data_IF_679872864748
#
_entry.id   IF_679872864748
#
_cell.length_a   1.000
_cell.length_b   1.000
_cell.length_c   1.000
_cell.angle_alpha   90.00
_cell.angle_beta   90.00
_cell.angle_gamma   90.00
#
_symmetry.space_group_name_H-M   'P 1'
#
loop_
_entity.id
_entity.type
_entity.pdbx_description
1 polymer ?
#
# COMPACT_ATOMS: atom_id res chain seq x y z
N UNK A 1 -7.92 -6.71 -8.78
CA UNK A 1 -7.97 -4.94 -8.23
C UNK A 1 -6.57 -4.53 -7.52
N UNK A 2 -7.17 -2.96 -7.53
CA UNK A 2 -6.34 -2.42 -6.19
C UNK A 2 -7.17 -2.83 -5.12
N UNK A 3 -8.50 -3.00 -5.12
CA UNK A 3 -9.66 -2.78 -4.01
C UNK A 3 -9.09 -4.48 -3.29
N UNK A 4 -8.59 -5.51 -3.69
CA UNK A 4 -9.07 -6.98 -3.85
C UNK A 4 -7.21 -7.28 -3.17
N UNK A 5 -6.72 -6.19 -3.36
CA UNK A 5 -4.92 -6.56 -3.33
C UNK A 5 -4.75 -5.71 -1.65
N UNK A 6 -5.20 -4.75 -1.61
CA UNK A 6 -5.87 -3.89 -0.29
C UNK A 6 -6.41 -4.84 0.36
N UNK A 7 -7.60 -5.48 0.65
CA UNK A 7 -8.66 -5.71 1.52
C UNK A 7 -7.94 -6.87 1.82
N UNK A 8 -7.64 -8.35 1.17
CA UNK A 8 -6.89 -9.29 1.66
C UNK A 8 -5.55 -9.30 2.48
N UNK A 9 -4.88 -8.19 2.06
CA UNK A 9 -3.55 -8.21 3.09
C UNK A 9 -3.74 -6.98 4.51
N UNK A 10 -4.88 -6.90 4.25
CA UNK A 10 -5.28 -5.72 5.48
C UNK A 10 -6.80 -6.42 6.38
N UNK A 11 -6.94 -7.56 6.46
CA UNK A 11 -7.83 -8.24 6.45
C UNK A 11 -7.64 -8.58 8.03
N UNK A 12 -6.86 -8.67 9.18
CA UNK A 12 -6.55 -8.62 10.31
C UNK A 12 -7.22 -6.77 11.15
N UNK A 13 -6.79 -6.04 10.35
CA UNK A 13 -7.70 -4.37 10.67
C UNK A 13 -9.24 -4.82 10.16
N UNK A 14 -9.61 -4.81 9.33
CA UNK A 14 -10.96 -4.92 9.00
C UNK A 14 -12.10 -5.89 9.70
N UNK A 15 -11.61 -7.21 9.96
CA UNK A 15 -11.82 -8.23 10.56
C UNK A 15 -13.03 -7.35 11.74
N UNK A 16 -13.81 -8.04 11.98
CA UNK A 16 -14.76 -7.82 13.14
C UNK A 16 -14.67 -8.63 14.34
N UNK A 17 -14.83 -9.11 15.65
CA UNK A 17 -14.31 -10.23 16.29
C UNK A 17 -15.26 -11.21 15.96
N UNK A 18 -16.24 -11.47 14.95
CA UNK A 18 -17.64 -12.96 14.42
C UNK A 18 -16.25 -13.21 13.19
N UNK A 19 -15.46 -12.77 12.95
CA UNK A 19 -14.85 -12.82 11.39
C UNK A 19 -15.18 -12.22 10.21
N UNK A 20 -16.28 -11.66 10.53
CA UNK A 20 -17.23 -10.69 9.25
C UNK A 20 -16.23 -9.85 8.42
N UNK A 21 -15.98 -9.69 7.69
CA UNK A 21 -15.61 -8.02 7.16
C UNK A 21 -16.67 -6.88 6.82
N UNK A 22 -16.26 -5.58 7.45
CA UNK A 22 -17.46 -4.83 7.49
C UNK A 22 -16.63 -4.00 5.96
N UNK A 23 -18.06 -3.80 5.17
CA UNK A 23 -17.59 -3.00 4.01
C UNK A 23 -16.95 -1.35 4.45
N UNK A 24 -17.35 -0.77 4.80
CA UNK A 24 -17.17 0.38 5.39
C UNK A 24 -15.68 0.35 6.04
N UNK A 25 -15.17 -0.55 7.06
CA UNK A 25 -13.84 -0.21 7.09
C UNK A 25 -12.66 -0.82 5.84
N UNK A 26 -13.54 -1.84 4.81
CA UNK A 26 -12.95 -2.22 3.47
C UNK A 26 -12.62 -0.39 3.09
N UNK A 27 -13.79 -0.01 2.55
CA UNK A 27 -13.49 1.14 1.73
C UNK A 27 -12.65 2.56 2.43
N UNK A 28 -12.45 2.33 4.29
CA UNK A 28 -11.87 3.13 4.62
C UNK A 28 -10.33 3.39 4.40
N UNK A 29 -10.11 1.77 4.49
CA UNK A 29 -8.46 1.55 4.47
C UNK A 29 -7.83 1.87 2.53
N UNK A 30 -9.03 1.34 1.99
CA UNK A 30 -8.37 1.69 0.63
C UNK A 30 -8.38 3.04 0.35
N UNK A 31 -9.46 4.03 0.82
CA UNK A 31 -8.87 5.41 0.56
C UNK A 31 -7.67 6.01 1.06
N UNK A 32 -7.32 5.12 1.81
CA UNK A 32 -6.41 5.93 2.45
C UNK A 32 -5.09 5.46 1.68
N UNK A 33 -4.73 4.08 1.22
CA UNK A 33 -3.98 3.68 0.93
C UNK A 33 -3.72 4.79 -0.97
N UNK A 34 -4.68 4.83 -1.31
CA UNK A 34 -4.80 5.92 -2.45
C UNK A 34 -4.43 7.08 -2.22
N UNK A 35 -5.05 7.54 -1.02
CA UNK A 35 -4.61 8.88 -0.37
C UNK A 35 -3.29 9.17 0.13
N UNK A 36 -3.02 8.39 1.29
CA UNK A 36 -1.66 8.60 1.69
C UNK A 36 -0.52 7.93 0.77
N UNK A 37 -0.86 7.49 -0.09
CA UNK A 37 0.31 6.84 -0.95
C UNK A 37 0.08 7.36 -2.22
N UNK A 38 -0.32 8.37 -2.73
CA UNK A 38 -0.50 9.25 -3.47
C UNK A 38 -0.61 8.61 -5.01
N UNK A 39 -1.69 7.27 -5.12
CA UNK A 39 -2.04 6.60 -6.03
C UNK A 39 -3.18 6.91 -6.83
N UNK A 40 -2.55 7.09 -8.50
CA UNK A 40 -3.71 7.85 -9.71
C UNK A 40 -3.76 6.15 -10.18
N UNK A 41 -5.32 6.41 -10.37
CA UNK A 41 -5.83 5.69 -10.88
C UNK A 41 -7.28 6.19 -11.33
N UNK A 42 -8.18 5.33 -12.64
CA UNK A 42 -9.45 5.83 -12.99
C UNK A 42 -10.28 5.59 -12.30
N UNK A 43 -10.44 4.26 -11.30
CA UNK A 43 -10.99 3.45 -10.23
C UNK A 43 -10.28 2.72 -9.48
N UNK A 44 -10.83 2.51 -8.03
CA UNK A 44 -10.19 1.41 -7.19
C UNK A 44 -10.51 -0.24 -7.59
N UNK A 45 -11.55 -0.21 -8.52
CA UNK A 45 -11.90 -0.96 -9.12
C UNK A 45 -11.03 -1.99 -9.95
N UNK A 46 -10.39 -1.14 -10.79
CA UNK A 46 -9.19 -1.74 -11.84
C UNK A 46 -8.29 -2.18 -12.16
N UNK A 47 -7.73 -3.42 -12.97
CA UNK A 47 -6.72 -4.49 -12.37
C UNK A 47 -5.55 -3.82 -11.93
N UNK A 48 -5.16 -4.37 -11.09
CA UNK A 48 -3.47 -3.65 -10.67
C UNK A 48 -2.49 -3.73 -11.59
N UNK A 49 -2.77 -4.41 -13.04
CA UNK A 49 -1.95 -4.86 -14.04
C UNK A 49 -2.24 -3.76 -15.37
N UNK A 50 -2.88 -3.22 -14.95
CA UNK A 50 -3.48 -2.18 -15.81
C UNK A 50 -2.95 -0.47 -14.98
N UNK A 51 -2.46 -0.22 -13.94
CA UNK A 51 -1.25 0.53 -13.20
C UNK A 51 -0.41 0.98 -13.74
N UNK A 52 0.16 1.82 -13.97
CA UNK A 52 1.61 2.44 -14.45
C UNK A 52 2.39 1.53 -13.65
N UNK A 53 3.83 1.37 -13.89
CA UNK A 53 4.46 0.71 -13.11
C UNK A 53 4.68 1.69 -11.63
N UNK A 54 4.82 2.52 -11.70
CA UNK A 54 4.73 3.63 -10.48
C UNK A 54 3.60 3.64 -9.14
N UNK A 55 2.34 3.65 -10.26
CA UNK A 55 1.44 3.57 -9.18
C UNK A 55 0.92 2.05 -8.34
N UNK A 56 1.78 1.02 -9.51
CA UNK A 56 1.57 -0.43 -9.29
C UNK A 56 2.56 -0.77 -7.59
N UNK A 57 3.75 -0.04 -7.97
CA UNK A 57 4.42 -0.02 -6.56
C UNK A 57 4.17 0.92 -5.96
N UNK A 58 3.56 1.90 -5.75
CA UNK A 58 2.51 2.60 -4.50
C UNK A 58 1.98 1.64 -4.13
N UNK A 59 0.32 1.00 -4.56
CA UNK A 59 -0.24 0.07 -4.04
C UNK A 59 0.76 -0.65 -2.97
N UNK A 60 1.19 -1.25 -3.87
CA UNK A 60 1.68 -2.28 -3.39
C UNK A 60 2.85 -2.44 -2.55
N UNK A 61 3.56 -0.87 -1.95
CA UNK A 61 4.56 -0.15 -0.42
C UNK A 61 3.22 0.18 0.00
N UNK A 62 2.39 0.84 -0.07
CA UNK A 62 1.04 1.17 0.45
C UNK A 62 0.03 0.20 1.67
N UNK A 63 -0.13 -0.50 0.89
CA UNK A 63 -1.18 -1.81 1.77
C UNK A 63 0.11 -2.58 3.29
N UNK A 64 1.27 -2.44 2.79
CA UNK A 64 2.33 -2.97 3.69
C UNK A 64 2.37 -1.82 5.00
N UNK A 65 2.72 -0.38 4.76
CA UNK A 65 3.08 0.25 5.41
C UNK A 65 1.79 1.07 6.18
N UNK A 66 0.41 0.25 5.90
CA UNK A 66 -0.95 0.95 6.53
C UNK A 66 -1.07 -0.05 8.17
N UNK A 67 0.03 -1.15 7.99
CA UNK A 67 -0.37 -2.02 9.00
C UNK A 67 1.11 -1.89 10.15
N UNK A 68 1.38 -0.63 10.27
CA UNK A 68 2.32 -0.58 11.11
C UNK A 68 3.26 -1.59 11.87
N UNK A 69 4.15 -2.33 10.85
CA UNK A 69 4.77 -3.30 10.79
C UNK A 69 6.19 -2.44 11.38
N UNK A 70 6.82 -3.45 12.04
CA UNK A 70 7.74 -3.09 12.96
C UNK A 70 9.28 -3.44 12.18
N UNK A 71 8.64 -4.54 11.41
CA UNK A 71 10.35 -5.16 9.94
C UNK A 71 9.55 -4.90 8.88
N UNK A 72 10.09 -4.44 7.57
CA UNK A 72 10.08 -4.39 6.66
C UNK A 72 10.79 -5.28 5.56
N UNK A 73 10.97 -5.91 5.01
CA UNK A 73 11.87 -6.64 4.13
C UNK A 73 11.56 -6.10 2.50
N UNK A 74 12.36 -5.83 1.94
CA UNK A 74 12.56 -4.99 0.32
C UNK A 74 13.28 -5.28 -0.24
N UNK A 75 12.75 -6.43 -1.07
CA UNK A 75 13.68 -6.87 -2.71
C UNK A 75 13.15 -5.59 -3.60
N UNK A 76 14.14 -5.48 -4.01
CA UNK A 76 14.14 -4.51 -5.76
C UNK A 76 13.05 -3.40 -5.44
N UNK A 77 12.38 -2.52 -4.00
CA UNK A 77 11.59 -1.74 -4.26
C UNK A 77 11.34 -0.72 -5.48
N UNK A 78 12.44 -0.35 -6.07
CA UNK A 78 12.09 0.61 -7.12
C UNK A 78 12.65 0.38 -8.41
N UNK A 79 12.37 -1.39 -8.40
CA UNK A 79 12.71 -1.69 -9.93
C UNK A 79 11.17 -1.34 -10.67
N UNK A 80 11.69 -1.01 -12.47
CA UNK A 80 10.46 -0.60 -13.11
C UNK A 80 10.14 0.49 -12.69
N UNK A 81 10.34 1.38 -12.11
CA UNK A 81 9.59 2.39 -12.16
C UNK A 81 10.66 3.76 -12.23
N UNK A 82 9.89 5.01 -12.79
CA UNK A 82 10.68 6.12 -12.86
C UNK A 82 11.85 6.82 -12.04
N UNK A 83 12.23 7.87 -12.29
CA UNK A 83 13.10 8.90 -11.09
C UNK A 83 12.23 9.08 -10.38
N UNK A 84 11.17 9.87 -10.35
CA UNK A 84 10.21 10.58 -10.12
C UNK A 84 9.65 9.60 -8.44
N UNK A 85 8.52 8.18 -9.46
CA UNK A 85 8.63 7.66 -8.20
C UNK A 85 9.96 7.01 -7.50
N UNK A 86 10.86 6.81 -7.88
CA UNK A 86 11.91 6.22 -6.75
C UNK A 86 12.33 7.05 -5.30
N UNK A 87 12.21 8.75 -6.02
CA UNK A 87 12.97 9.68 -4.92
C UNK A 87 11.44 9.31 -3.95
N UNK A 88 10.16 9.55 -4.41
CA UNK A 88 9.33 9.17 -3.20
C UNK A 88 9.21 7.73 -2.50
N UNK A 89 9.33 6.54 -3.34
CA UNK A 89 9.66 5.71 -2.27
C UNK A 89 11.12 5.34 -1.42
N UNK A 90 12.00 6.30 -1.62
CA UNK A 90 12.71 6.78 -0.37
C UNK A 90 12.79 7.41 0.72
N UNK A 91 11.87 8.29 -0.04
CA UNK A 91 11.32 9.82 1.38
C UNK A 91 10.16 8.68 2.25
N UNK A 92 9.09 7.33 1.24
CA UNK A 92 8.59 6.61 2.60
C UNK A 92 9.79 6.02 3.46
N UNK A 93 10.85 5.26 2.70
CA UNK A 93 11.60 4.43 3.68
C UNK A 93 12.09 4.90 4.73
N UNK A 94 12.80 6.20 4.28
CA UNK A 94 13.60 7.28 5.49
C UNK A 94 12.16 7.46 6.45
N UNK A 95 10.86 7.95 6.18
CA UNK A 95 10.24 7.84 7.02
C UNK A 95 10.07 6.76 7.96
N UNK A 96 9.30 5.67 7.16
CA UNK A 96 9.70 4.87 8.76
C UNK A 96 10.55 4.01 9.17
N UNK A 97 12.13 4.86 8.80
CA UNK A 97 13.00 4.83 9.69
C UNK A 97 13.27 5.39 10.55
N UNK A 98 12.73 6.45 10.67
CA UNK A 98 12.55 6.97 11.84
C UNK A 98 11.26 7.28 12.75
N UNK A 99 10.35 6.48 12.47
CA UNK A 99 9.52 6.09 13.05
C UNK A 99 9.88 4.40 13.88
N UNK A 100 10.85 4.02 13.46
CA UNK A 100 11.37 2.75 14.01
C UNK A 100 11.12 1.71 13.56
N UNK A 101 10.75 1.99 12.37
CA UNK A 101 10.60 0.82 11.47
C UNK A 101 12.04 0.54 10.63
N UNK A 102 12.46 -1.23 11.21
CA UNK A 102 13.58 -2.04 10.43
C UNK A 102 12.78 -1.82 8.97
N UNK A 103 14.05 -1.68 8.32
CA UNK A 103 14.19 -2.15 6.49
C UNK A 103 15.48 -2.91 6.44
N UNK A 104 15.22 -3.76 5.87
CA UNK A 104 16.22 -5.09 5.19
C UNK A 104 16.06 -5.41 4.09
#
# INVERSE_FOLDING_TARGET
SIENNVTLSMIDMIKEPLGFLKPSKIHEVRKKVIKDYKVVAVSEKVPLASLSGGNRQKVNLGRWLLQNKDILILDSPTRGVDVGVKAYIYDIMKKLKKQGVSIL
#
